data_IF_603686626322
#
_entry.id   IF_603686626322
#
_cell.length_a   1.000
_cell.length_b   1.000
_cell.length_c   1.000
_cell.angle_alpha   90.00
_cell.angle_beta   90.00
_cell.angle_gamma   90.00
#
_symmetry.space_group_name_H-M   'P 1'
#
loop_
_entity.id
_entity.type
_entity.pdbx_description
1 polymer ?
#
# COMPACT_ATOMS: atom_id res chain seq x y z
N UNK A 1 3.70 16.54 -2.79
CA UNK A 1 2.99 15.92 -1.97
C UNK A 1 3.89 14.27 -1.46
N UNK A 2 4.36 14.50 -0.33
CA UNK A 2 5.26 13.19 0.46
C UNK A 2 4.86 12.13 -0.83
N UNK A 3 5.94 11.45 -0.60
CA UNK A 3 5.60 9.90 -1.08
C UNK A 3 5.11 9.33 -0.19
N UNK A 4 3.84 8.72 -0.63
CA UNK A 4 3.02 7.60 0.33
C UNK A 4 3.80 5.87 0.15
N UNK A 5 3.92 5.88 1.44
CA UNK A 5 4.59 4.86 2.42
C UNK A 5 4.41 4.38 3.13
N UNK A 6 2.93 4.83 3.88
CA UNK A 6 2.37 4.29 4.52
C UNK A 6 1.97 2.95 4.41
N UNK A 7 1.20 2.46 3.14
CA UNK A 7 0.49 1.40 2.50
C UNK A 7 1.57 0.63 1.53
N UNK A 8 3.21 0.89 1.15
CA UNK A 8 3.90 0.35 0.69
C UNK A 8 5.05 -0.07 1.11
N UNK A 9 5.44 -0.10 2.28
CA UNK A 9 6.47 -0.63 3.21
C UNK A 9 6.29 -1.04 4.57
N UNK A 10 7.44 -1.56 5.07
CA UNK A 10 7.43 -2.36 6.28
C UNK A 10 8.28 -1.20 7.04
N UNK A 11 7.95 -0.93 8.52
CA UNK A 11 9.13 -0.02 9.04
C UNK A 11 9.02 -0.88 10.76
N UNK A 12 10.21 -0.19 10.89
CA UNK A 12 10.53 -0.81 12.85
C UNK A 12 11.31 0.81 13.27
N UNK A 13 10.81 1.02 14.51
CA UNK A 13 11.31 1.86 15.47
C UNK A 13 10.59 3.30 14.62
N UNK A 14 9.93 3.15 14.35
CA UNK A 14 9.41 4.54 13.86
C UNK A 14 9.14 5.80 14.67
N UNK A 15 9.68 7.16 14.57
CA UNK A 15 9.26 8.39 14.88
C UNK A 15 8.18 8.62 15.00
N UNK A 16 7.95 9.80 16.38
CA UNK A 16 6.08 9.57 16.27
C UNK A 16 5.76 10.56 15.38
N UNK A 17 6.26 11.53 14.98
CA UNK A 17 5.82 11.94 13.52
C UNK A 17 5.52 11.03 12.56
N UNK A 18 6.29 9.82 12.41
CA UNK A 18 5.48 8.54 11.09
C UNK A 18 4.69 8.32 11.99
N UNK A 19 4.53 8.00 13.46
CA UNK A 19 3.32 7.00 13.74
C UNK A 19 1.90 7.82 13.64
N UNK A 20 2.38 9.08 13.44
CA UNK A 20 0.84 10.14 13.49
C UNK A 20 -0.10 9.67 11.67
N UNK A 21 -1.45 9.67 11.58
CA UNK A 21 -1.91 9.66 10.50
C UNK A 21 -1.59 10.69 9.41
N UNK A 22 -1.41 10.23 8.21
CA UNK A 22 -1.33 10.90 7.26
C UNK A 22 -2.42 11.16 6.69
N UNK A 23 -2.32 12.66 6.10
CA UNK A 23 -3.87 13.47 5.49
C UNK A 23 -4.87 12.25 4.54
N UNK A 24 -5.95 11.57 5.31
CA UNK A 24 -7.20 10.42 4.34
C UNK A 24 -6.83 9.03 5.21
N UNK A 25 -5.95 8.97 6.14
CA UNK A 25 -5.41 7.93 6.84
C UNK A 25 -6.40 8.12 7.93
N UNK A 26 -7.27 7.03 8.75
CA UNK A 26 -8.01 7.30 9.76
C UNK A 26 -7.55 5.99 10.45
N UNK A 27 -7.75 5.85 11.84
CA UNK A 27 -7.82 4.83 12.38
C UNK A 27 -9.25 4.02 11.91
N UNK A 28 -9.24 2.25 11.85
CA UNK A 28 -10.70 1.86 11.78
C UNK A 28 -11.18 0.69 13.37
N UNK A 29 -9.65 0.69 13.82
CA UNK A 29 -9.35 -0.44 15.27
C UNK A 29 -8.67 -0.22 15.90
N UNK A 30 -8.48 -0.30 17.03
CA UNK A 30 -7.79 -0.43 18.01
C UNK A 30 -7.86 -1.58 19.11
N UNK A 31 -6.98 -2.10 18.98
CA UNK A 31 -6.72 -2.99 20.16
C UNK A 31 -5.70 -3.15 21.05
N UNK A 32 -6.11 -2.97 22.31
CA UNK A 32 -5.41 -2.85 22.95
C UNK A 32 -4.65 -4.42 24.13
N UNK A 33 -3.85 -4.26 24.68
CA UNK A 33 -3.32 -5.34 25.09
C UNK A 33 -2.44 -6.94 23.98
N UNK A 34 -2.67 -6.08 23.09
CA UNK A 34 -1.54 -7.27 21.27
C UNK A 34 0.06 -7.71 22.35
N UNK A 35 0.03 -8.53 22.03
CA UNK A 35 1.89 -8.69 22.15
C UNK A 35 2.15 -8.99 20.91
N UNK A 36 3.14 -8.59 20.69
CA UNK A 36 4.16 -8.97 19.49
C UNK A 36 4.80 -10.27 19.90
N UNK A 37 4.54 -11.40 19.75
CA UNK A 37 4.90 -12.61 20.16
C UNK A 37 5.87 -13.67 18.76
N UNK A 38 6.48 -12.52 17.85
CA UNK A 38 7.87 -12.99 17.08
C UNK A 38 8.71 -11.76 17.38
N UNK A 39 8.89 -10.38 17.65
CA UNK A 39 9.98 -9.69 18.11
C UNK A 39 9.83 -9.22 18.95
N UNK A 40 8.84 -9.40 19.98
CA UNK A 40 9.09 -8.76 21.63
C UNK A 40 8.45 -10.00 22.11
N UNK A 41 8.58 -10.85 21.81
CA UNK A 41 7.57 -11.93 22.98
C UNK A 41 7.61 -11.60 24.47
N UNK A 42 6.43 -11.61 25.17
CA UNK A 42 6.50 -10.95 26.73
C UNK A 42 6.34 -9.26 26.61
N UNK A 43 6.25 -8.16 25.69
CA UNK A 43 6.03 -7.28 25.41
C UNK A 43 4.57 -7.09 24.82
N UNK A 44 4.11 -6.14 26.03
CA UNK A 44 3.23 -5.93 25.97
C UNK A 44 2.30 -4.42 24.89
N UNK A 45 1.76 -4.94 24.21
CA UNK A 45 2.05 -3.41 23.02
C UNK A 45 0.24 -2.87 23.07
N UNK A 46 0.06 -1.77 21.74
CA UNK A 46 -1.30 -1.19 21.32
C UNK A 46 -1.06 -1.30 19.79
N UNK A 47 -1.97 -2.32 18.91
CA UNK A 47 -2.30 -2.52 17.59
C UNK A 47 -3.45 -1.95 17.28
N UNK A 48 -3.09 -1.04 16.25
CA UNK A 48 -3.88 0.25 15.20
C UNK A 48 -4.08 -0.53 14.10
N UNK A 49 -5.16 -0.65 13.68
CA UNK A 49 -5.75 -0.87 12.09
C UNK A 49 -6.11 0.53 11.21
N UNK A 50 -5.17 0.98 10.19
CA UNK A 50 -5.85 1.91 9.90
C UNK A 50 -6.46 1.51 8.33
N UNK A 51 -6.81 2.28 7.57
CA UNK A 51 -7.37 1.94 6.63
C UNK A 51 -5.96 1.67 5.16
N UNK A 52 -5.29 1.87 5.51
CA UNK A 52 -3.47 1.96 4.72
C UNK A 52 -2.60 0.82 5.40
N UNK A 53 -2.50 0.49 7.18
CA UNK A 53 -1.16 0.30 7.46
C UNK A 53 -1.82 -0.60 8.83
N UNK A 54 -1.01 -1.49 9.29
CA UNK A 54 -1.10 -1.65 11.02
C UNK A 54 0.03 -1.47 11.26
N UNK A 55 -0.05 -0.61 12.59
CA UNK A 55 0.60 -0.37 13.38
C UNK A 55 0.65 -1.08 15.35
N UNK A 56 1.70 -1.46 15.45
CA UNK A 56 1.75 -1.71 16.59
C UNK A 56 2.97 -1.19 17.53
N UNK A 57 2.62 -0.25 18.71
CA UNK A 57 3.76 -0.13 19.61
C UNK A 57 3.55 -0.92 21.00
N UNK A 58 4.74 -0.83 21.69
CA UNK A 58 5.07 -1.24 23.08
C UNK A 58 4.01 -0.37 23.94
N UNK A 59 4.12 -0.52 24.60
CA UNK A 59 3.07 0.11 26.14
C UNK A 59 4.69 0.75 27.32
N UNK A 60 5.44 -0.68 27.10
CA UNK A 60 6.80 -0.19 28.26
C UNK A 60 7.96 0.99 27.17
N UNK A 61 7.87 0.26 26.13
CA UNK A 61 9.09 1.30 25.57
C UNK A 61 8.37 1.82 24.01
N UNK A 62 7.69 2.97 24.37
CA UNK A 62 7.25 3.20 22.52
C UNK A 62 8.07 3.68 21.64
N UNK A 63 9.32 3.66 21.80
CA UNK A 63 10.41 3.74 20.75
C UNK A 63 10.15 2.44 19.81
N UNK A 64 10.06 1.19 20.50
CA UNK A 64 9.96 0.09 19.84
C UNK A 64 8.15 -0.11 19.52
N UNK A 65 8.72 -0.05 18.02
CA UNK A 65 7.21 -0.11 17.71
C UNK A 65 7.75 -0.52 15.85
N UNK A 66 6.19 -0.99 14.94
CA UNK A 66 6.37 -1.27 13.71
C UNK A 66 5.45 -0.63 12.52
N UNK A 67 5.43 -0.50 11.49
CA UNK A 67 3.96 0.00 10.82
C UNK A 67 3.92 -1.13 9.91
N UNK A 68 2.75 -1.90 9.13
CA UNK A 68 2.78 -2.83 8.24
C UNK A 68 1.83 -2.54 6.88
N UNK A 69 2.54 -1.95 6.14
CA UNK A 69 1.80 -1.29 4.90
C UNK A 69 0.66 -2.56 4.38
N UNK A 70 -0.47 -2.16 3.77
CA UNK A 70 -1.44 -3.01 3.60
C UNK A 70 -1.24 -3.91 1.94
N UNK A 71 -0.43 -2.76 1.65
CA UNK A 71 0.08 -3.19 -0.14
C UNK A 71 1.47 -4.06 -0.15
N UNK A 72 2.18 -4.69 1.19
CA UNK A 72 3.23 -5.39 1.80
C UNK A 72 2.40 -6.97 2.03
N UNK A 73 1.69 -6.94 2.29
CA UNK A 73 0.52 -8.02 2.90
C UNK A 73 0.20 -9.07 1.93
N UNK A 74 1.01 -10.05 1.97
CA UNK A 74 0.50 -11.32 0.89
C UNK A 74 -0.63 -12.61 1.44
N UNK A 75 -0.60 -12.85 3.27
CA UNK A 75 -0.74 -13.59 3.72
C UNK A 75 -1.21 -13.64 5.03
N UNK A 76 -2.69 -13.66 5.59
CA UNK A 76 -2.80 -13.93 6.85
C UNK A 76 -3.41 -14.85 7.14
N UNK A 77 -3.29 -15.16 8.13
CA UNK A 77 -3.13 -16.61 8.79
C UNK A 77 -3.44 -16.79 10.59
N UNK A 78 -4.69 -17.57 10.96
CA UNK A 78 -4.34 -17.62 12.69
C UNK A 78 -3.64 -18.94 13.02
N UNK A 79 -2.62 -18.85 13.62
CA UNK A 79 -1.86 -20.32 14.04
C UNK A 79 -2.10 -20.06 15.70
N UNK A 80 -1.86 -21.45 16.10
CA UNK A 80 -1.63 -21.66 17.54
C UNK A 80 0.17 -21.88 17.58
N UNK A 81 0.11 -20.58 18.49
CA UNK A 81 1.78 -20.36 19.04
C UNK A 81 1.79 -19.89 20.90
N UNK A 82 2.82 -20.41 21.54
CA UNK A 82 2.90 -19.94 22.87
C UNK A 82 3.73 -18.63 23.12
N UNK A 83 2.56 -18.24 23.46
CA UNK A 83 2.80 -16.47 23.83
C UNK A 83 3.40 -16.33 25.60
N UNK A 84 4.63 -15.24 25.56
CA UNK A 84 4.98 -15.60 27.33
C UNK A 84 4.10 -14.55 28.02
N UNK A 85 2.78 -14.13 27.74
CA UNK A 85 2.00 -13.52 28.41
C UNK A 85 0.90 -14.36 28.58
N UNK A 86 0.86 -15.22 27.90
CA UNK A 86 -0.52 -15.92 27.99
C UNK A 86 -0.62 -17.64 27.58
N UNK A 87 0.65 -18.59 27.61
CA UNK A 87 1.14 -19.18 27.08
C UNK A 87 0.63 -19.27 25.62
N UNK A 88 -0.11 -21.15 25.62
CA UNK A 88 -0.68 -21.80 24.09
C UNK A 88 -2.23 -21.09 24.02
N UNK A 89 -1.83 -20.14 22.94
CA UNK A 89 -3.26 -19.52 21.93
C UNK A 89 -3.23 -19.61 20.91
N UNK A 90 -4.38 -19.45 20.23
CA UNK A 90 -4.52 -19.03 19.07
C UNK A 90 -3.39 -17.39 18.69
N UNK A 91 -3.45 -16.96 17.31
CA UNK A 91 -2.53 -15.96 17.26
C UNK A 91 -2.58 -15.01 15.55
N UNK A 92 -2.87 -14.18 15.35
CA UNK A 92 -2.80 -13.55 13.80
C UNK A 92 -1.57 -13.65 13.46
N UNK A 93 -1.18 -14.55 12.71
CA UNK A 93 0.24 -14.30 11.48
C UNK A 93 -0.21 -13.60 10.39
N UNK A 94 0.71 -12.60 9.85
CA UNK A 94 1.47 -11.42 9.01
C UNK A 94 2.47 -11.92 7.92
N UNK A 95 2.21 -12.53 6.95
CA UNK A 95 3.72 -12.44 5.87
C UNK A 95 3.69 -11.44 4.93
N UNK A 96 4.39 -11.13 4.69
CA UNK A 96 4.97 -9.26 3.94
C UNK A 96 5.87 -9.75 2.67
N UNK A 97 5.87 -8.99 1.88
CA UNK A 97 6.73 -9.04 1.17
C UNK A 97 7.03 -7.35 0.72
N UNK A 98 8.24 -6.87 1.08
CA UNK A 98 8.51 -5.64 0.81
C UNK A 98 9.97 -5.58 0.55
N UNK A 99 10.39 -4.94 -0.86
CA UNK A 99 11.63 -4.63 -0.95
C UNK A 99 12.60 -5.72 -1.23
N UNK A 100 11.81 -7.01 -1.56
CA UNK A 100 12.32 -8.41 -1.82
C UNK A 100 12.69 -8.84 -0.66
N UNK A 101 12.40 -8.38 0.71
CA UNK A 101 12.41 -9.24 1.81
C UNK A 101 11.25 -9.46 2.12
N UNK A 102 11.33 -10.66 2.92
CA UNK A 102 9.68 -11.63 3.46
C UNK A 102 9.95 -11.59 4.96
N UNK A 103 9.00 -10.80 5.41
CA UNK A 103 8.40 -10.63 6.99
C UNK A 103 7.67 -11.35 7.73
N UNK A 104 7.29 -11.98 8.79
CA UNK A 104 6.14 -12.88 9.57
C UNK A 104 6.22 -12.24 10.50
N UNK A 105 5.18 -11.70 10.71
CA UNK A 105 4.35 -10.66 12.29
C UNK A 105 3.66 -11.73 12.73
N UNK A 106 3.79 -11.72 14.39
CA UNK A 106 3.14 -12.59 14.76
C UNK A 106 2.45 -11.97 16.27
N UNK A 107 0.81 -11.96 16.16
CA UNK A 107 0.26 -10.91 17.27
C UNK A 107 -0.88 -11.61 17.91
N UNK A 108 -1.03 -11.73 18.97
CA UNK A 108 -1.32 -12.38 20.20
C UNK A 108 -2.03 -11.61 21.35
N UNK A 109 -3.49 -11.40 20.63
CA UNK A 109 -4.47 -10.82 21.71
C UNK A 109 -5.03 -11.61 23.41
N UNK A 110 -5.96 -11.00 23.81
CA UNK A 110 -6.69 -12.08 24.83
C UNK A 110 -8.15 -12.98 24.22
N UNK A 111 -7.57 -14.05 24.67
CA UNK A 111 -8.73 -14.99 23.88
C UNK A 111 -10.24 -14.37 23.34
N UNK A 112 -10.67 -13.83 24.37
CA UNK A 112 -11.79 -13.21 24.19
C UNK A 112 -11.93 -11.70 22.82
N UNK A 113 -11.22 -11.25 22.73
CA UNK A 113 -10.88 -10.25 21.47
C UNK A 113 -9.69 -11.00 20.31
N UNK A 114 -9.18 -11.88 20.18
CA UNK A 114 -8.28 -12.29 19.36
C UNK A 114 -9.70 -12.46 18.29
N UNK A 115 -10.72 -13.30 18.36
CA UNK A 115 -11.27 -13.07 16.91
C UNK A 115 -11.39 -12.23 16.18
N UNK A 116 -12.03 -11.04 16.90
CA UNK A 116 -11.77 -9.53 16.82
C UNK A 116 -10.78 -9.04 15.80
N UNK A 117 -9.93 -9.30 16.01
CA UNK A 117 -8.15 -8.54 15.79
C UNK A 117 -8.35 -9.22 14.73
N UNK A 118 -8.59 -10.50 14.19
CA UNK A 118 -8.60 -11.30 12.95
C UNK A 118 -9.24 -10.75 12.03
N UNK A 119 -10.28 -11.06 12.18
CA UNK A 119 -12.06 -10.32 11.46
C UNK A 119 -11.39 -9.26 10.80
N UNK A 120 -11.01 -8.13 11.87
CA UNK A 120 -10.94 -6.45 11.27
C UNK A 120 -9.61 -6.47 10.56
N UNK A 121 -8.64 -7.25 10.70
CA UNK A 121 -7.39 -7.14 9.60
C UNK A 121 -7.82 -7.77 8.77
N UNK A 122 -8.48 -9.11 8.59
CA UNK A 122 -8.72 -9.71 6.95
C UNK A 122 -9.71 -8.60 6.23
N UNK A 123 -10.64 -8.07 6.40
CA UNK A 123 -11.42 -7.15 6.39
C UNK A 123 -11.29 -5.98 5.71
N UNK A 124 -9.90 -5.62 6.57
CA UNK A 124 -9.80 -4.49 5.68
C UNK A 124 -8.55 -4.97 4.68
N UNK A 125 -7.86 -5.47 5.28
CA UNK A 125 -7.24 -5.82 3.77
C UNK A 125 -7.89 -6.64 2.18
N UNK A 126 -8.79 -7.18 2.74
CA UNK A 126 -9.46 -7.49 1.44
C UNK A 126 -10.00 -5.81 0.90
N UNK A 127 -10.74 -4.86 1.92
CA UNK A 127 -11.04 -3.56 1.46
C UNK A 127 -10.12 -3.20 0.88
N UNK A 128 -8.55 -3.09 0.84
CA UNK A 128 -7.94 -2.01 0.63
C UNK A 128 -7.57 -3.37 -0.45
N UNK A 129 -7.50 -4.28 -0.95
CA UNK A 129 -7.10 -4.90 -2.30
C UNK A 129 -7.95 -4.77 -3.20
N UNK A 130 -9.59 -4.64 -2.85
CA UNK A 130 -10.58 -4.35 -3.79
C UNK A 130 -10.52 -2.92 -4.26
N UNK A 131 -10.12 -2.01 -4.19
CA UNK A 131 -9.85 -0.56 -4.43
C UNK A 131 -8.65 0.21 -5.02
N UNK A 132 -8.25 -1.08 -5.03
CA UNK A 132 -6.68 -0.44 -6.14
C UNK A 132 -6.51 0.58 -6.96
N UNK A 133 -7.94 0.70 -7.71
CA UNK A 133 -8.32 1.49 -8.76
C UNK A 133 -8.24 2.88 -8.32
N UNK A 134 -8.22 3.47 -7.12
CA UNK A 134 -7.92 4.75 -6.06
C UNK A 134 -7.17 5.10 -6.25
N UNK A 135 -5.80 4.08 -6.63
CA UNK A 135 -4.65 4.45 -5.58
C UNK A 135 -3.01 3.99 -6.70
N UNK A 136 -3.83 2.87 -7.31
CA UNK A 136 -2.64 2.65 -8.71
C UNK A 136 -2.97 3.17 -9.85
N UNK A 137 -2.17 3.59 -10.96
CA UNK A 137 -2.38 3.97 -12.04
C UNK A 137 -2.44 2.11 -12.93
N UNK A 138 -3.49 2.34 -14.24
CA UNK A 138 -3.92 1.11 -14.75
C UNK A 138 -3.65 1.96 -16.50
N UNK A 139 -2.93 0.50 -16.80
CA UNK A 139 -3.12 0.65 -18.21
C UNK A 139 -3.77 -0.89 -18.44
N UNK A 140 -4.72 0.12 -19.89
CA UNK A 140 -5.84 -1.23 -20.22
C UNK A 140 -6.18 -1.86 -19.35
N UNK A 141 -7.10 -1.40 -18.28
CA UNK A 141 -7.98 -1.64 -17.52
C UNK A 141 -9.72 -2.22 -18.43
N UNK A 142 -9.97 -2.73 -17.00
CA UNK A 142 -11.27 -2.87 -17.77
C UNK A 142 -12.50 -1.46 -16.99
N UNK A 143 -12.24 -0.21 -17.69
CA UNK A 143 -12.76 0.62 -17.33
C UNK A 143 -13.95 1.27 -18.06
N UNK A 144 -14.45 1.00 -19.18
CA UNK A 144 -15.36 1.46 -19.52
C UNK A 144 -16.83 0.37 -20.01
N UNK A 145 -18.23 0.82 -20.35
CA UNK A 145 -19.10 -0.04 -19.88
C UNK A 145 -19.98 0.51 -20.64
N UNK A 146 -20.50 0.07 -21.86
CA UNK A 146 -21.36 1.05 -22.86
C UNK A 146 -20.92 2.32 -22.60
N UNK A 147 -19.59 2.83 -23.20
CA UNK A 147 -19.41 4.14 -23.40
C UNK A 147 -19.61 5.14 -22.56
N UNK A 148 -19.48 4.62 -20.82
CA UNK A 148 -19.53 5.20 -19.80
C UNK A 148 -17.98 4.54 -18.64
N UNK A 149 -17.57 5.64 -18.31
CA UNK A 149 -16.55 5.30 -17.38
C UNK A 149 -17.65 4.13 -15.86
N UNK A 150 -16.95 2.86 -15.47
CA UNK A 150 -17.36 2.49 -14.49
C UNK A 150 -16.92 3.04 -13.52
N UNK A 151 -18.07 3.75 -12.75
CA UNK A 151 -17.41 4.75 -11.29
C UNK A 151 -16.84 3.66 -10.23
N UNK A 152 -15.90 4.07 -9.13
CA UNK A 152 -15.81 3.95 -8.54
C UNK A 152 -16.87 4.56 -7.12
N UNK A 153 -17.22 3.58 -5.69
CA UNK A 153 -17.68 4.26 -4.96
C UNK A 153 -17.88 5.75 -4.80
N UNK A 154 -16.93 6.13 -4.43
CA UNK A 154 -16.68 7.82 -4.31
C UNK A 154 -16.41 8.59 -5.12
N UNK A 155 -16.59 7.95 -6.65
CA UNK A 155 -15.81 8.69 -7.73
C UNK A 155 -17.72 9.61 -8.25
N UNK A 156 -16.87 10.66 -8.74
CA UNK A 156 -17.76 11.79 -9.19
C UNK A 156 -16.59 12.37 -10.49
N UNK A 157 -18.04 12.49 -11.71
CA UNK A 157 -17.35 12.80 -12.82
C UNK A 157 -17.61 14.37 -12.67
N UNK A 158 -16.21 15.15 -13.12
CA UNK A 158 -16.41 16.70 -13.24
C UNK A 158 -16.87 17.00 -14.77
N UNK A 159 -16.04 16.17 -15.45
CA UNK A 159 -16.30 16.82 -17.22
C UNK A 159 -15.97 15.49 -17.78
N UNK A 160 -16.10 15.80 -18.81
CA UNK A 160 -16.32 14.52 -20.23
C UNK A 160 -15.52 15.25 -21.36
N UNK A 161 -14.54 14.89 -21.56
CA UNK A 161 -13.92 15.95 -22.86
C UNK A 161 -13.73 14.73 -23.73
N UNK A 162 -14.75 15.19 -24.80
CA UNK A 162 -14.02 14.22 -26.42
C UNK A 162 -13.24 14.69 -27.10
N UNK A 163 -12.56 14.27 -28.20
CA UNK A 163 -11.65 14.88 -29.12
C UNK A 163 -10.36 14.60 -28.49
N UNK A 164 -9.81 13.60 -27.52
CA UNK A 164 -8.80 13.41 -27.18
C UNK A 164 -7.80 12.69 -27.76
N UNK A 165 -6.83 13.26 -28.21
CA UNK A 165 -5.69 12.89 -28.73
C UNK A 165 -4.83 11.97 -27.64
N UNK A 166 -4.32 10.88 -27.44
CA UNK A 166 -3.48 10.44 -26.83
C UNK A 166 -2.30 10.24 -28.12
N UNK A 167 -0.91 10.98 -27.36
CA UNK A 167 0.31 10.72 -27.93
C UNK A 167 1.41 10.03 -27.86
N UNK A 168 1.13 8.97 -27.17
CA UNK A 168 2.46 7.72 -26.82
C UNK A 168 2.33 7.01 -27.92
N UNK A 169 2.08 6.68 -29.13
CA UNK A 169 1.81 6.06 -29.79
C UNK A 169 2.22 6.50 -31.50
N UNK A 170 2.74 6.30 -32.36
CA UNK A 170 3.32 7.07 -34.02
C UNK A 170 2.25 7.38 -33.91
N UNK A 171 0.93 6.49 -34.17
CA UNK A 171 -0.24 7.43 -34.86
C UNK A 171 -0.67 7.50 -33.45
N UNK A 172 -1.25 8.90 -33.72
CA UNK A 172 -2.45 9.49 -32.39
C UNK A 172 -3.30 8.76 -32.46
N UNK A 173 -4.14 8.61 -31.14
CA UNK A 173 -5.09 7.36 -30.57
C UNK A 173 -5.95 8.90 -30.69
N UNK A 174 -7.44 8.83 -31.29
CA UNK A 174 -8.46 9.76 -30.94
C UNK A 174 -9.24 9.07 -29.36
N UNK A 175 -9.36 10.17 -28.50
CA UNK A 175 -10.44 9.66 -27.20
C UNK A 175 -11.25 10.04 -26.89
N UNK A 176 -11.50 9.95 -25.18
CA UNK A 176 -12.12 10.58 -24.83
C UNK A 176 -11.78 10.30 -22.87
N UNK A 177 -11.77 11.65 -22.22
CA UNK A 177 -11.11 12.14 -20.94
C UNK A 177 -12.46 11.79 -20.01
N UNK A 178 -12.18 11.11 -19.09
CA UNK A 178 -13.02 11.44 -17.75
C UNK A 178 -12.32 12.07 -16.74
N UNK A 179 -12.60 12.85 -16.38
CA UNK A 179 -12.00 14.07 -15.34
C UNK A 179 -12.41 13.81 -14.04
N UNK A 180 -12.35 13.02 -13.13
CA UNK A 180 -13.34 12.71 -12.06
C UNK A 180 -12.53 13.60 -10.62
N UNK A 181 -12.97 13.75 -9.12
CA UNK A 181 -12.52 13.36 -7.95
C UNK A 181 -11.11 12.46 -7.18
N UNK A 182 -10.90 11.47 -8.23
CA UNK A 182 -10.45 10.59 -7.78
C UNK A 182 -8.82 10.38 -8.88
N UNK A 183 -9.62 10.55 -9.80
CA UNK A 183 -8.81 10.13 -11.52
C UNK A 183 -8.77 10.96 -12.80
N UNK A 184 -7.69 10.62 -13.56
CA UNK A 184 -8.32 11.12 -14.83
C UNK A 184 -8.41 9.61 -15.34
N UNK A 185 -9.23 9.12 -16.50
CA UNK A 185 -9.06 8.29 -17.45
C UNK A 185 -9.51 8.55 -18.57
N UNK A 186 -8.48 8.34 -19.57
CA UNK A 186 -8.94 8.94 -21.29
C UNK A 186 -8.73 6.66 -22.33
N UNK A 187 -9.82 6.68 -22.71
CA UNK A 187 -9.44 5.53 -23.31
C UNK A 187 -9.92 5.95 -24.93
N UNK A 188 -9.55 5.51 -26.26
CA UNK A 188 -9.43 5.40 -27.05
C UNK A 188 -11.03 4.97 -27.71
N UNK A 189 -11.55 5.70 -28.56
CA UNK A 189 -12.84 5.43 -29.30
C UNK A 189 -13.19 4.35 -30.27
N UNK A 190 -12.13 3.95 -30.69
CA UNK A 190 -12.07 3.26 -31.63
C UNK A 190 -11.61 1.63 -30.85
N UNK A 191 -11.12 1.68 -30.02
CA UNK A 191 -10.39 0.55 -28.99
C UNK A 191 -10.63 0.76 -27.43
N UNK A 192 -11.61 0.88 -27.30
CA UNK A 192 -11.69 0.83 -25.61
C UNK A 192 -11.13 0.58 -24.55
N UNK A 193 -10.81 -0.74 -24.74
CA UNK A 193 -9.61 -1.61 -24.26
C UNK A 193 -8.17 -0.89 -24.11
N UNK A 194 -8.26 0.16 -25.04
CA UNK A 194 -6.69 1.63 -25.27
C UNK A 194 -6.94 2.23 -24.21
N UNK A 195 -6.79 1.68 -22.83
CA UNK A 195 -6.85 3.05 -22.37
C UNK A 195 -6.29 3.24 -21.22
N UNK A 196 -5.78 4.34 -20.34
CA UNK A 196 -5.19 4.55 -19.13
C UNK A 196 -6.37 5.27 -17.74
N UNK A 197 -5.88 4.98 -16.51
CA UNK A 197 -6.71 5.59 -15.49
C UNK A 197 -5.45 5.99 -14.95
N UNK A 198 -5.41 7.40 -14.53
CA UNK A 198 -3.85 8.10 -13.63
C UNK A 198 -4.83 8.58 -12.31
N UNK A 199 -4.80 7.65 -10.90
CA UNK A 199 -5.41 8.35 -9.55
C UNK A 199 -4.42 9.76 -9.86
N UNK A 200 -5.18 10.62 -8.91
CA UNK A 200 -4.27 11.80 -8.41
C UNK A 200 -3.60 11.75 -7.51
N UNK A 201 -3.22 10.68 -7.25
CA UNK A 201 -1.97 10.14 -5.97
C UNK A 201 -0.44 9.35 -6.89
N UNK A 202 -1.19 9.29 -8.10
CA UNK A 202 0.00 8.98 -8.78
C UNK A 202 0.35 10.24 -9.88
N UNK A 203 -0.14 11.40 -9.84
CA UNK A 203 0.49 12.41 -10.40
C UNK A 203 1.27 13.41 -9.73
N UNK A 204 2.86 12.85 -10.45
CA UNK A 204 3.91 14.31 -10.36
C UNK A 204 3.74 15.53 -10.27
N UNK A 205 3.38 15.65 -12.22
CA UNK A 205 3.30 16.67 -12.70
C UNK A 205 2.22 16.65 -13.87
N UNK A 206 1.45 17.74 -14.00
CA UNK A 206 0.17 18.50 -15.18
C UNK A 206 0.73 19.48 -15.61
N UNK A 207 1.30 19.55 -16.79
CA UNK A 207 1.80 20.68 -17.60
C UNK A 207 1.58 20.84 -19.33
N UNK A 208 1.47 22.06 -19.44
CA UNK A 208 1.34 22.01 -20.63
C UNK A 208 2.83 22.21 -21.57
N UNK A 209 2.81 21.70 -22.84
CA UNK A 209 3.95 21.57 -23.22
C UNK A 209 4.12 21.67 -24.94
N UNK A 210 5.40 22.32 -25.52
CA UNK A 210 5.26 21.74 -26.67
C UNK A 210 5.69 20.50 -27.37
N UNK A 211 5.20 19.89 -28.24
CA UNK A 211 5.47 18.66 -28.85
C UNK A 211 5.35 18.71 -30.34
N UNK A 212 6.04 17.59 -31.30
CA UNK A 212 5.73 17.65 -32.47
C UNK A 212 4.67 17.73 -33.25
N UNK A 213 3.37 17.50 -32.53
CA UNK A 213 2.56 17.67 -33.32
C UNK A 213 1.32 19.07 -32.56
N UNK A 214 1.51 19.92 -31.97
CA UNK A 214 1.48 20.72 -31.05
C UNK A 214 1.75 21.03 -29.83
N UNK A 215 0.88 21.86 -28.80
CA UNK A 215 0.97 22.00 -27.53
C UNK A 215 -0.11 20.99 -27.13
N UNK A 216 0.75 20.16 -26.18
CA UNK A 216 -0.23 18.81 -25.37
C UNK A 216 0.03 19.34 -23.85
N UNK A 217 -0.74 18.51 -23.18
CA UNK A 217 -0.78 18.33 -21.87
C UNK A 217 -0.29 16.96 -21.90
N UNK A 218 0.95 17.19 -20.58
CA UNK A 218 1.74 16.49 -20.15
C UNK A 218 1.25 15.99 -18.89
N UNK A 219 0.94 14.66 -18.32
CA UNK A 219 1.03 14.04 -17.47
C UNK A 219 2.15 13.08 -16.97
N UNK A 220 2.82 13.57 -15.94
CA UNK A 220 3.96 12.55 -15.48
C UNK A 220 4.09 12.38 -14.41
N UNK A 221 3.91 10.71 -14.32
CA UNK A 221 3.25 10.03 -12.73
C UNK A 221 4.97 9.66 -12.33
N UNK A 222 4.32 9.17 -10.70
CA UNK A 222 5.19 9.21 -9.59
C UNK A 222 5.93 7.77 -10.16
N UNK A 223 7.49 8.05 -9.21
CA UNK A 223 8.36 6.82 -10.23
C UNK A 223 7.68 5.48 -9.00
N UNK A 224 7.29 5.73 -8.30
CA UNK A 224 6.38 4.38 -7.77
C UNK A 224 5.53 3.95 -8.16
N UNK A 225 4.59 4.37 -9.19
CA UNK A 225 4.20 4.31 -10.59
C UNK A 225 4.57 4.00 -11.55
N UNK A 226 6.03 3.85 -11.97
CA UNK A 226 6.47 3.65 -12.95
C UNK A 226 7.37 4.71 -13.89
N UNK A 227 6.96 6.19 -13.70
CA UNK A 227 7.31 6.77 -14.17
C UNK A 227 6.92 7.38 -15.59
N UNK A 228 5.57 7.02 -15.92
CA UNK A 228 4.99 7.14 -17.31
C UNK A 228 5.22 8.97 -17.41
N UNK A 229 5.24 8.99 -18.70
CA UNK A 229 5.15 10.42 -19.36
C UNK A 229 3.78 10.37 -20.39
N UNK A 230 2.41 10.94 -20.17
CA UNK A 230 1.71 10.84 -20.96
C UNK A 230 1.26 11.89 -21.46
N UNK A 231 1.35 11.98 -22.91
CA UNK A 231 1.10 13.20 -23.49
C UNK A 231 0.13 13.54 -24.19
N UNK A 232 -0.91 13.94 -24.34
CA UNK A 232 -2.83 14.61 -25.09
C UNK A 232 -2.75 15.65 -25.16
N UNK A 233 -2.90 15.71 -26.61
CA UNK A 233 -3.67 16.85 -27.37
C UNK A 233 -5.07 17.66 -27.43
N UNK A 234 -5.45 18.52 -27.20
CA UNK A 234 -6.87 18.93 -27.13
C UNK A 234 -6.99 19.89 -28.15
N UNK A 235 -8.28 20.15 -28.78
CA UNK A 235 -8.48 21.07 -29.81
C UNK A 235 -9.93 21.89 -29.49
N UNK A 236 -9.47 23.25 -29.91
CA UNK A 236 -8.73 24.35 -29.95
C UNK A 236 -8.00 24.19 -28.19
N UNK A 237 -6.85 24.94 -28.23
CA UNK A 237 -5.82 25.14 -27.55
C UNK A 237 -6.49 25.91 -25.87
N UNK A 238 -7.33 26.26 -26.23
CA UNK A 238 -8.14 27.37 -24.92
C UNK A 238 -8.71 26.31 -24.59
N UNK A 239 -9.74 24.69 -24.57
CA UNK A 239 -10.06 23.90 -24.14
C UNK A 239 -8.91 22.45 -23.46
N UNK A 240 -7.46 22.94 -24.23
CA UNK A 240 -6.31 22.07 -23.75
C UNK A 240 -5.87 23.01 -22.18
N UNK A 241 -5.87 24.15 -22.11
CA UNK A 241 -5.31 24.96 -21.40
C UNK A 241 -6.60 24.80 -20.28
N UNK A 242 -7.62 24.55 -20.11
CA UNK A 242 -9.12 24.83 -19.18
C UNK A 242 -9.05 23.10 -18.74
N UNK A 243 -8.83 22.30 -19.31
CA UNK A 243 -8.73 20.66 -19.05
C UNK A 243 -6.97 20.85 -18.18
N UNK A 244 -6.29 21.21 -18.30
CA UNK A 244 -5.20 21.68 -17.46
C UNK A 244 -4.89 22.37 -16.78
N UNK A 245 -5.64 22.90 -16.35
CA UNK A 245 -6.33 23.59 -14.97
C UNK A 245 -6.69 22.97 -14.21
N UNK A 246 -8.35 22.37 -14.87
CA UNK A 246 -8.80 21.58 -13.99
C UNK A 246 -8.50 20.58 -13.40
N UNK A 247 -7.92 19.84 -14.33
CA UNK A 247 -6.94 18.65 -13.75
C UNK A 247 -5.86 19.00 -12.61
N UNK A 248 -4.94 19.97 -12.68
CA UNK A 248 -4.27 20.61 -12.18
C UNK A 248 -4.64 20.79 -10.18
N UNK A 249 -6.22 21.73 -10.62
CA UNK A 249 -6.70 22.23 -9.65
C UNK A 249 -7.43 21.09 -8.58
N UNK A 250 -8.01 20.27 -9.52
CA UNK A 250 -8.65 18.54 -8.89
C UNK A 250 -7.26 18.46 -8.20
N UNK A 251 -6.29 17.61 -8.46
CA UNK A 251 -5.31 17.08 -7.91
C UNK A 251 -4.32 18.28 -6.65
N UNK A 252 -4.32 19.52 -7.01
CA UNK A 252 -4.26 19.71 -5.76
C UNK A 252 -5.26 19.86 -4.51
N UNK A 253 -6.64 19.90 -4.93
CA UNK A 253 -7.52 19.95 -3.45
C UNK A 253 -7.55 18.29 -2.93
N UNK A 254 -7.60 17.13 -4.07
CA UNK A 254 -7.12 15.83 -3.99
C UNK A 254 -5.86 15.39 -2.59
N UNK A 255 -4.78 16.23 -3.26
CA UNK A 255 -3.47 16.24 -2.29
C UNK A 255 -3.70 16.55 -0.89
N UNK A 256 -4.68 17.29 -0.76
CA UNK A 256 -5.07 18.02 0.68
C UNK A 256 -5.46 16.73 1.29
N UNK A 257 -6.42 15.93 0.91
CA UNK A 257 -7.09 15.03 1.90
C UNK A 257 -7.78 13.95 1.28
N UNK A 258 -6.66 12.76 0.17
CA UNK A 258 -6.70 11.87 -0.52
C UNK A 258 -7.74 11.04 0.04
N UNK A 259 -8.63 10.73 -0.91
CA UNK A 259 -9.74 9.36 -1.18
C UNK A 259 -8.89 7.88 -1.62
N UNK A 260 -8.54 7.27 -0.46
CA UNK A 260 -7.87 5.54 -0.80
C UNK A 260 -8.71 4.84 -1.35
N UNK A 261 -10.37 4.51 -0.98
CA UNK A 261 -11.53 4.01 -1.26
C UNK A 261 -11.70 2.70 -0.53
N UNK A 262 -10.27 2.79 0.75
CA UNK A 262 -10.67 1.56 1.97
C UNK A 262 -11.68 1.89 2.42
N UNK A 263 -13.13 1.32 2.97
CA UNK A 263 -14.02 1.52 3.62
C UNK A 263 -14.26 0.58 4.15
N UNK A 264 -14.51 0.22 5.65
CA UNK A 264 -15.22 -0.34 6.87
C UNK A 264 -16.52 -0.08 7.44
N UNK A 265 -17.31 -0.95 7.47
CA UNK A 265 -18.03 -0.79 7.82
C UNK A 265 -18.35 -1.73 9.14
N UNK A 266 -18.50 -1.39 11.04
CA UNK A 266 -18.58 -2.63 11.67
C UNK A 266 -20.03 -2.94 11.74
N UNK A 267 -20.28 -4.52 10.68
CA UNK A 267 -21.50 -4.85 11.06
C UNK A 267 -21.68 -4.74 12.65
N UNK A 268 -22.98 -3.93 13.10
CA UNK A 268 -22.76 -3.87 14.09
C UNK A 268 -23.64 -4.73 15.21
N UNK A 269 -22.90 -5.92 15.66
CA UNK A 269 -23.70 -6.74 17.05
C UNK A 269 -23.74 -6.01 18.38
N UNK A 270 -24.81 -5.26 18.49
CA UNK A 270 -25.15 -4.14 19.50
C UNK A 270 -24.59 -5.20 20.70
N UNK A 271 -23.59 -4.47 21.22
CA UNK A 271 -23.31 -4.76 22.70
C UNK A 271 -22.95 -3.38 22.97
N UNK A 272 -24.10 -2.28 23.71
CA UNK A 272 -23.89 -1.44 24.21
C UNK A 272 -22.83 -0.80 24.93
N UNK A 273 -22.53 0.74 24.46
CA UNK A 273 -21.54 1.43 24.96
C UNK A 273 -21.06 1.61 26.21
N UNK A 274 -19.95 1.59 26.21
CA UNK A 274 -19.26 2.41 26.91
C UNK A 274 -18.56 3.52 26.16
N UNK A 275 -19.09 4.59 26.09
CA UNK A 275 -18.81 5.85 25.41
C UNK A 275 -17.01 6.27 25.78
N UNK A 276 -16.03 6.24 24.85
CA UNK A 276 -15.04 6.76 25.25
C UNK A 276 -14.25 7.38 24.16
N UNK A 277 -14.41 8.87 23.78
CA UNK A 277 -14.24 9.34 22.98
C UNK A 277 -12.74 9.74 22.95
N UNK A 278 -11.98 8.37 22.11
CA UNK A 278 -10.77 7.76 22.23
C UNK A 278 -10.15 8.86 21.05
N UNK A 279 -9.85 9.85 20.52
CA UNK A 279 -9.29 11.33 20.12
C UNK A 279 -8.39 11.82 20.80
N UNK A 280 -7.92 11.14 21.82
CA UNK A 280 -6.57 11.45 22.49
C UNK A 280 -5.54 11.08 21.74
N UNK A 281 -5.00 12.37 20.42
CA UNK A 281 -3.71 12.48 20.22
C UNK A 281 -2.92 12.61 21.40
N UNK A 282 -1.51 11.39 21.50
CA UNK A 282 0.16 11.62 22.11
C UNK A 282 -0.10 12.87 23.11
N UNK A 283 0.06 12.68 24.93
CA UNK A 283 0.61 13.80 25.18
C UNK A 283 2.12 13.99 24.91
N UNK A 284 2.42 15.30 24.58
CA UNK A 284 3.72 15.21 24.08
C UNK A 284 4.56 14.90 25.77
N UNK A 285 5.09 13.92 25.69
CA UNK A 285 6.46 13.69 26.91
C UNK A 285 7.43 14.43 26.00
N UNK A 286 7.55 15.92 26.79
CA UNK A 286 9.04 16.88 26.75
C UNK A 286 9.89 15.60 27.76
N UNK A 287 11.03 14.45 27.03
CA UNK A 287 11.47 14.53 27.70
C UNK A 287 12.73 14.27 27.01
N UNK A 288 13.72 15.48 27.61
CA UNK A 288 14.86 15.68 26.93
C UNK A 288 15.86 14.52 26.80
N UNK A 289 15.89 13.68 26.52
CA UNK A 289 16.97 12.36 26.69
C UNK A 289 18.00 12.71 25.61
N UNK A 290 19.48 12.83 25.84
CA UNK A 290 20.17 12.89 24.63
C UNK A 290 20.42 11.28 23.79
N UNK A 291 20.79 11.88 23.10
CA UNK A 291 20.03 10.38 22.14
C UNK A 291 21.89 10.19 22.04
N UNK A 292 22.30 8.92 22.61
CA UNK A 292 22.89 7.80 22.65
C UNK A 292 22.56 6.75 21.62
N UNK A 293 23.14 7.49 19.91
CA UNK A 293 22.96 6.85 18.51
C UNK A 293 23.48 5.29 18.42
N UNK A 294 24.32 4.83 19.47
CA UNK A 294 25.16 3.61 19.32
C UNK A 294 24.66 2.16 19.13
N UNK A 295 23.27 1.59 19.58
CA UNK A 295 23.28 0.80 19.56
C UNK A 295 21.41 0.86 18.28
N UNK A 296 21.76 0.81 17.28
CA UNK A 296 20.91 -0.40 16.39
C UNK A 296 21.32 -1.44 15.73
N UNK A 297 20.24 -2.12 17.26
CA UNK A 297 20.37 -3.62 16.17
C UNK A 297 19.28 -3.57 15.43
N UNK A 298 19.69 -4.28 14.13
CA UNK A 298 18.56 -4.19 13.25
C UNK A 298 17.41 -4.95 13.71
N UNK A 299 16.71 -4.22 14.29
CA UNK A 299 15.58 -5.02 14.64
C UNK A 299 14.20 -5.74 13.62
N UNK A 300 14.61 -5.69 12.08
CA UNK A 300 14.10 -6.28 11.26
C UNK A 300 14.41 -7.73 11.27
N UNK A 301 15.21 -8.07 11.74
CA UNK A 301 16.29 -9.16 11.60
C UNK A 301 15.53 -10.29 12.67
N UNK A 302 14.57 -9.81 13.41
CA UNK A 302 14.15 -11.15 14.23
C UNK A 302 12.73 -11.11 13.02
N UNK A 303 12.04 -10.34 12.48
CA UNK A 303 10.92 -10.46 11.73
C UNK A 303 11.51 -11.31 10.29
N UNK A 304 11.96 -11.87 9.84
CA UNK A 304 12.40 -12.58 8.68
C UNK A 304 11.55 -14.00 8.49
N UNK A 305 10.71 -13.90 7.60
CA UNK A 305 10.48 -15.46 7.40
C UNK A 305 10.88 -16.65 7.53
N UNK A 306 12.14 -16.58 7.15
CA UNK A 306 13.17 -17.85 6.14
C UNK A 306 14.37 -17.46 7.15
N UNK A 307 14.19 -17.54 8.72
CA UNK A 307 15.05 -17.40 9.91
C UNK A 307 15.78 -16.71 9.73
N UNK A 308 16.98 -16.46 10.30
CA UNK A 308 18.17 -15.54 11.03
C UNK A 308 19.46 -15.87 9.85
N UNK A 309 19.19 -16.46 8.63
CA UNK A 309 20.36 -16.86 7.69
C UNK A 309 20.79 -15.83 6.50
N UNK A 310 20.05 -14.65 6.86
CA UNK A 310 20.27 -13.90 5.39
C UNK A 310 21.13 -13.14 5.72
N UNK A 311 22.76 -13.51 6.59
CA UNK A 311 23.66 -12.69 6.52
C UNK A 311 24.60 -12.62 4.95
N UNK A 312 24.16 -13.32 4.42
CA UNK A 312 24.58 -12.78 3.26
C UNK A 312 23.63 -13.22 2.30
N UNK A 313 23.06 -11.79 1.84
CA UNK A 313 22.34 -11.27 0.56
C UNK A 313 23.22 -10.63 -0.71
N UNK A 314 24.01 -12.39 -0.98
CA UNK A 314 24.14 -11.77 -2.69
C UNK A 314 22.44 -12.10 -3.21
N UNK A 315 22.04 -11.18 -3.39
CA UNK A 315 20.57 -10.89 -3.84
C UNK A 315 20.17 -12.31 -4.92
N UNK A 316 19.37 -12.62 -3.91
CA UNK A 316 18.22 -13.73 -4.66
C UNK A 316 18.58 -14.31 -6.43
N UNK A 317 19.76 -15.11 -6.19
CA UNK A 317 20.27 -14.86 -7.49
C UNK A 317 19.81 -15.15 -8.57
N UNK A 318 19.78 -14.32 -10.14
CA UNK A 318 18.22 -14.98 -11.18
C UNK A 318 18.21 -16.23 -10.89
N UNK A 319 16.88 -16.66 -11.03
CA UNK A 319 16.41 -17.86 -11.34
C UNK A 319 17.33 -18.70 -12.90
N UNK A 320 17.34 -19.84 -12.95
CA UNK A 320 18.65 -20.39 -13.65
C UNK A 320 17.38 -21.85 -14.35
N UNK A 321 17.54 -22.11 -15.69
CA UNK A 321 17.04 -23.56 -16.28
C UNK A 321 17.24 -24.71 -15.41
N UNK A 322 16.84 -25.26 -14.97
CA UNK A 322 17.23 -26.80 -14.55
C UNK A 322 17.01 -27.80 -15.59
N UNK A 323 17.43 -28.39 -16.25
CA UNK A 323 17.29 -29.58 -17.41
C UNK A 323 16.79 -30.92 -16.53
N UNK A 324 16.92 -31.23 -15.34
CA UNK A 324 17.14 -32.42 -14.51
C UNK A 324 15.34 -32.29 -14.54
N UNK A 325 14.73 -31.21 -14.08
CA UNK A 325 13.53 -30.66 -13.80
C UNK A 325 12.80 -30.33 -14.82
N UNK A 326 13.35 -29.71 -15.93
CA UNK A 326 12.33 -28.89 -16.39
C UNK A 326 11.96 -27.56 -16.26
N UNK A 327 12.50 -26.92 -15.07
CA UNK A 327 11.65 -25.96 -14.42
C UNK A 327 12.90 -24.77 -14.11
N UNK A 328 12.19 -23.12 -14.57
CA UNK A 328 13.32 -22.64 -13.66
C UNK A 328 13.53 -22.56 -11.50
N UNK A 329 14.60 -22.94 -11.02
CA UNK A 329 14.91 -23.13 -10.13
C UNK A 329 16.18 -22.20 -9.48
N UNK A 330 16.05 -21.60 -8.31
CA UNK A 330 16.92 -21.02 -7.65
C UNK A 330 18.90 -21.43 -7.87
N UNK A 331 19.50 -20.43 -8.10
CA UNK A 331 21.19 -20.84 -8.18
C UNK A 331 21.27 -22.34 -7.01
N UNK A 332 21.72 -23.24 -7.12
CA UNK A 332 21.92 -24.48 -5.96
C UNK A 332 23.50 -23.78 -5.54
N UNK A 333 23.46 -23.80 -4.25
CA UNK A 333 24.39 -23.22 -3.74
C UNK A 333 25.88 -24.20 -3.81
N UNK A 334 27.15 -23.67 -4.15
CA UNK A 334 27.94 -24.26 -4.35
C UNK A 334 28.24 -25.56 -2.74
N UNK A 335 28.53 -26.55 -3.62
CA UNK A 335 28.92 -28.05 -3.11
C UNK A 335 27.48 -28.38 -2.80
N UNK A 336 26.55 -28.27 -3.30
CA UNK A 336 25.21 -29.42 -3.38
C UNK A 336 24.58 -29.46 -4.48
N UNK A 337 23.77 -30.54 -4.73
CA UNK A 337 23.14 -31.01 -6.46
C UNK A 337 21.62 -31.12 -5.88
N UNK A 338 21.24 -30.57 -6.51
CA UNK A 338 19.43 -31.27 -6.65
C UNK A 338 19.28 -32.80 -5.57
N UNK A 339 20.13 -33.90 -6.35
CA UNK A 339 20.21 -35.00 -5.80
C UNK A 339 20.13 -34.69 -3.78
N UNK A 340 21.23 -34.45 -4.00
CA UNK A 340 21.62 -34.08 -2.09
C UNK A 340 20.63 -33.25 -1.73
N UNK A 341 20.10 -32.07 -2.00
CA UNK A 341 18.83 -31.43 -1.16
C UNK A 341 17.62 -32.26 -1.22
N UNK A 342 17.77 -33.16 -2.39
CA UNK A 342 16.30 -34.43 -2.08
C UNK A 342 16.31 -35.16 -1.29
N UNK A 343 17.29 -35.69 -1.39
CA UNK A 343 17.74 -37.11 -0.43
C UNK A 343 17.89 -37.10 1.07
N UNK A 344 16.74 -37.48 1.47
CA UNK A 344 16.71 -37.48 3.37
C UNK A 344 17.83 -38.56 3.51
N UNK A 345 18.78 -38.37 4.02
CA UNK A 345 19.44 -39.53 4.95
C UNK A 345 18.92 -39.65 6.19
#
# INVERSE_FOLDING_TARGET
MDVLWEDRDVRFDLSLQQMNMRPGEFVIQTFNSVEDTKGNNGDNGKLLVTNLRIMWHSHTLPRVNLSIGFGCIHNITTRRTNSKLRGPTESLCISTKCNSNKFEFIFTNDVSEQGGLFVTVMSVSKAYDSTKLYRDLKLRGSLIQGKQLKMLPKEEIYNRINGVWNLSSNQGNLGTFFVTNIRVVWHANMNESFNVSVPYLQIQTVKVRDSKFGYAMVIESTWQSGGYVLGFRIDPIEKLQEAAKEIQSLHRVYSASPIYGVEYHKESIVHEDSGANDGQIMAPVTEDLDIDTSIKTDASVAYFADGASYENNESAAPPVFCPELGLAIEPIKPGYTLKSLWSIL
#
